data_IF_755543972654
#
_entry.id   IF_755543972654
#
_cell.length_a   1.000
_cell.length_b   1.000
_cell.length_c   1.000
_cell.angle_alpha   90.00
_cell.angle_beta   90.00
_cell.angle_gamma   90.00
#
_symmetry.space_group_name_H-M   'P 1'
#
loop_
_entity.id
_entity.type
_entity.pdbx_description
1 polymer ?
#
# COMPACT_ATOMS: atom_id res chain seq x y z
N UNK A 1 -5.05 -7.89 8.36
CA UNK A 1 -6.60 -8.40 8.35
C UNK A 1 -6.71 -9.38 7.38
N UNK A 2 -7.07 -10.77 7.79
CA UNK A 2 -7.69 -11.58 6.76
C UNK A 2 -8.92 -11.61 6.03
N UNK A 3 -8.49 -10.74 4.90
CA UNK A 3 -9.79 -10.18 3.88
C UNK A 3 -10.53 -11.52 3.28
N UNK A 4 -9.51 -12.05 2.85
CA UNK A 4 -9.27 -13.31 2.16
C UNK A 4 -8.92 -14.67 2.25
N UNK A 5 -9.18 -16.05 2.50
CA UNK A 5 -9.14 -17.36 2.82
C UNK A 5 -8.76 -18.04 1.35
N UNK A 6 -8.21 -18.65 1.38
CA UNK A 6 -7.46 -19.61 0.11
C UNK A 6 -8.02 -21.45 0.50
N UNK A 7 -9.16 -21.36 0.03
CA UNK A 7 -9.64 -22.85 -0.02
C UNK A 7 -9.66 -23.28 -1.35
N UNK A 8 -9.33 -24.39 -1.47
CA UNK A 8 -8.83 -25.19 -2.75
C UNK A 8 -8.94 -24.21 -4.17
N UNK A 9 -7.39 -24.20 -3.97
CA UNK A 9 -7.05 -22.98 -4.84
C UNK A 9 -7.88 -21.42 -5.62
N UNK A 10 -9.09 -21.73 -4.69
CA UNK A 10 -10.40 -20.72 -5.03
C UNK A 10 -10.20 -19.58 -4.04
N UNK A 11 -9.83 -18.38 -4.24
CA UNK A 11 -10.39 -16.94 -3.45
C UNK A 11 -11.65 -17.03 -3.11
N UNK A 12 -11.54 -17.26 -1.72
CA UNK A 12 -13.28 -17.55 -0.84
C UNK A 12 -13.07 -15.54 -0.10
N UNK A 13 -13.95 -14.85 -0.23
CA UNK A 13 -13.70 -13.65 0.01
C UNK A 13 -14.39 -14.22 1.86
N UNK A 14 -13.97 -13.45 2.82
CA UNK A 14 -14.96 -13.41 4.28
C UNK A 14 -15.17 -13.04 4.07
N UNK A 15 -16.59 -13.37 4.61
CA UNK A 15 -17.60 -12.52 5.06
C UNK A 15 -17.61 -11.33 5.92
N UNK A 16 -16.60 -10.90 6.44
CA UNK A 16 -16.36 -9.73 7.23
C UNK A 16 -15.46 -8.58 6.31
N UNK A 17 -15.09 -9.32 4.88
CA UNK A 17 -14.71 -8.25 3.75
C UNK A 17 -15.95 -7.92 3.04
N UNK A 18 -16.96 -8.09 3.08
CA UNK A 18 -18.45 -7.69 2.78
C UNK A 18 -18.77 -6.77 4.00
N UNK A 19 -18.36 -6.59 4.37
CA UNK A 19 -18.57 -5.00 5.78
C UNK A 19 -18.18 -3.91 5.29
N UNK A 20 -16.91 -4.23 4.21
CA UNK A 20 -16.44 -3.17 3.55
C UNK A 20 -17.44 -2.66 2.46
N UNK A 21 -17.70 -1.25 2.46
CA UNK A 21 -19.15 -0.80 1.38
C UNK A 21 -18.27 -1.26 0.00
N UNK A 22 -17.45 -1.02 -0.58
CA UNK A 22 -16.31 -1.05 -1.73
C UNK A 22 -16.47 -2.45 -2.41
N UNK A 23 -16.12 -3.34 -1.26
CA UNK A 23 -16.18 -5.20 -1.65
C UNK A 23 -17.65 -5.42 -1.74
N UNK A 24 -18.85 -4.85 -1.01
CA UNK A 24 -20.23 -4.86 -0.97
C UNK A 24 -20.55 -4.78 -2.22
N UNK A 25 -20.38 -3.40 -2.77
CA UNK A 25 -20.53 -2.77 -4.34
C UNK A 25 -20.43 -4.12 -4.98
N UNK A 26 -19.20 -4.75 -5.41
CA UNK A 26 -19.06 -5.40 -6.33
C UNK A 26 -19.63 -6.65 -6.13
N UNK A 27 -20.06 -7.22 -4.71
CA UNK A 27 -20.11 -8.22 -4.59
C UNK A 27 -22.09 -8.23 -4.81
N UNK A 28 -22.60 -6.76 -4.67
CA UNK A 28 -23.75 -6.79 -4.80
C UNK A 28 -24.62 -6.07 -6.03
N UNK A 29 -23.65 -5.80 -6.90
CA UNK A 29 -23.61 -6.19 -8.66
C UNK A 29 -23.40 -7.26 -9.43
N UNK A 30 -23.22 -8.30 -9.06
CA UNK A 30 -22.86 -9.35 -9.82
C UNK A 30 -24.59 -10.34 -9.33
N UNK A 31 -25.41 -10.10 -10.14
CA UNK A 31 -26.84 -10.86 -9.97
C UNK A 31 -26.24 -12.40 -10.10
N UNK A 32 -25.72 -12.79 -10.42
CA UNK A 32 -26.00 -14.29 -10.92
C UNK A 32 -25.83 -15.10 -9.64
N UNK A 33 -26.20 -16.60 -9.49
CA UNK A 33 -26.17 -17.26 -8.34
C UNK A 33 -24.80 -17.83 -7.14
N UNK A 34 -24.06 -17.51 -8.31
CA UNK A 34 -22.59 -17.73 -8.22
C UNK A 34 -21.67 -17.34 -7.89
N UNK A 35 -22.06 -15.73 -8.17
CA UNK A 35 -21.06 -15.16 -7.97
C UNK A 35 -19.66 -14.58 -8.43
N UNK A 36 -19.48 -15.62 -9.87
CA UNK A 36 -18.27 -15.52 -10.43
C UNK A 36 -17.68 -13.91 -10.42
N UNK A 37 -18.66 -13.22 -11.33
CA UNK A 37 -17.53 -12.24 -11.63
C UNK A 37 -17.23 -11.26 -10.32
N UNK A 38 -18.19 -11.55 -9.48
CA UNK A 38 -17.89 -10.88 -8.28
C UNK A 38 -16.49 -11.28 -7.31
N UNK A 39 -16.58 -12.64 -7.65
CA UNK A 39 -14.92 -13.19 -7.02
C UNK A 39 -14.01 -13.35 -8.04
N UNK A 40 -14.09 -13.37 -9.14
CA UNK A 40 -13.23 -12.70 -9.97
C UNK A 40 -12.43 -10.82 -9.50
N UNK A 41 -13.15 -9.87 -9.78
CA UNK A 41 -13.26 -8.98 -9.48
C UNK A 41 -12.22 -8.53 -8.02
N UNK A 42 -12.82 -9.46 -7.22
CA UNK A 42 -12.58 -8.95 -5.91
C UNK A 42 -11.04 -10.25 -5.64
N UNK A 43 -10.76 -11.08 -6.24
CA UNK A 43 -9.35 -11.62 -6.59
C UNK A 43 -8.21 -10.66 -7.56
N UNK A 44 -8.89 -10.10 -8.01
CA UNK A 44 -8.33 -8.66 -8.78
C UNK A 44 -7.66 -8.14 -7.93
N UNK A 45 -8.35 -7.47 -7.30
CA UNK A 45 -8.66 -6.27 -5.88
C UNK A 45 -7.73 -6.92 -5.44
N UNK A 46 -7.59 -8.07 -4.11
CA UNK A 46 -6.96 -8.59 -3.39
C UNK A 46 -5.04 -8.91 -3.92
N UNK A 47 -4.94 -9.33 -4.95
CA UNK A 47 -3.45 -9.46 -5.95
C UNK A 47 -2.88 -8.75 -5.97
N UNK A 48 -3.54 -7.62 -6.84
CA UNK A 48 -3.15 -5.92 -7.14
C UNK A 48 -2.99 -5.20 -5.52
N UNK A 49 -3.33 -5.08 -5.04
CA UNK A 49 -3.27 -4.37 -3.48
C UNK A 49 -2.79 -4.94 -1.96
N UNK A 50 -2.45 -6.49 -1.63
CA UNK A 50 -2.34 -6.81 -1.15
C UNK A 50 -0.85 -6.82 -0.96
N UNK A 51 -0.05 -5.91 -0.10
CA UNK A 51 1.12 -5.84 0.00
C UNK A 51 2.17 -7.40 0.20
N UNK A 52 1.47 -8.88 0.65
CA UNK A 52 1.81 -9.92 0.27
C UNK A 52 1.39 -10.92 -0.63
N UNK A 53 1.12 -10.53 -1.61
CA UNK A 53 0.62 -10.70 -2.91
C UNK A 53 1.87 -11.55 -3.71
N UNK A 54 2.03 -12.10 -4.04
CA UNK A 54 3.00 -13.10 -4.45
C UNK A 54 3.29 -13.02 -5.93
N UNK A 55 2.15 -11.90 -6.50
CA UNK A 55 2.53 -11.13 -7.89
C UNK A 55 3.09 -9.65 -7.52
N UNK A 56 2.42 -9.33 -7.14
CA UNK A 56 3.79 -7.60 -6.38
C UNK A 56 4.86 -8.18 -5.96
N UNK A 57 5.40 -9.24 -5.23
CA UNK A 57 6.29 -9.54 -4.75
C UNK A 57 7.57 -10.38 -5.13
N UNK A 58 6.80 -10.72 -6.96
CA UNK A 58 7.44 -11.71 -7.63
C UNK A 58 7.61 -10.87 -9.17
N UNK A 59 6.59 -9.64 -9.55
CA UNK A 59 6.55 -9.19 -10.58
C UNK A 59 6.90 -7.49 -10.69
N UNK A 60 7.15 -7.04 -11.51
CA UNK A 60 7.37 -6.05 -11.65
C UNK A 60 6.27 -4.92 -12.11
N UNK A 61 6.16 -3.85 -11.31
CA UNK A 61 5.07 -3.27 -11.14
C UNK A 61 4.17 -2.57 -12.12
N UNK A 62 4.93 -2.71 -13.54
CA UNK A 62 4.58 -1.94 -14.93
C UNK A 62 3.75 -3.60 -15.75
N UNK A 63 4.31 -4.96 -15.43
CA UNK A 63 3.16 -5.72 -15.72
C UNK A 63 2.33 -6.57 -14.43
N UNK A 64 2.23 -6.44 -13.52
CA UNK A 64 1.07 -6.79 -12.46
C UNK A 64 0.05 -6.99 -12.46
N UNK A 65 -0.28 -5.49 -12.91
CA UNK A 65 -1.68 -5.09 -13.78
C UNK A 65 -2.63 -6.74 -14.76
N UNK A 66 -1.72 -6.28 -15.61
CA UNK A 66 -1.57 -7.36 -17.11
C UNK A 66 -1.89 -8.43 -16.63
N UNK A 67 -0.55 -9.10 -16.10
CA UNK A 67 -0.89 -10.57 -15.62
C UNK A 67 -1.89 -10.92 -14.29
N UNK A 68 -2.15 -10.17 -13.81
CA UNK A 68 -3.33 -10.37 -12.83
C UNK A 68 -4.66 -10.53 -13.45
N UNK A 69 -4.46 -9.64 -14.04
CA UNK A 69 -5.54 -9.33 -15.22
C UNK A 69 -6.23 -10.93 -15.93
N UNK A 70 -4.79 -10.86 -16.73
CA UNK A 70 -4.79 -12.45 -17.33
C UNK A 70 -5.24 -13.23 -16.65
N UNK A 71 -4.54 -13.91 -15.41
CA UNK A 71 -5.19 -14.90 -14.79
C UNK A 71 -6.59 -15.34 -14.41
N UNK A 72 -7.32 -13.77 -13.52
CA UNK A 72 -8.19 -13.88 -12.66
C UNK A 72 -9.33 -13.54 -13.90
N UNK A 73 -9.74 -12.27 -14.15
CA UNK A 73 -10.18 -11.97 -15.58
C UNK A 73 -10.43 -12.32 -16.79
N UNK A 74 -9.36 -13.40 -17.13
CA UNK A 74 -9.29 -14.08 -18.42
C UNK A 74 -9.38 -13.03 -19.66
N UNK A 75 -8.57 -11.78 -19.13
CA UNK A 75 -8.80 -10.86 -20.42
C UNK A 75 -7.52 -9.76 -19.68
N UNK A 76 -6.60 -10.23 -20.60
CA UNK A 76 -5.27 -9.42 -20.51
C UNK A 76 -5.07 -7.43 -20.55
N UNK A 77 -6.30 -7.10 -21.38
CA UNK A 77 -6.74 -5.85 -21.59
C UNK A 77 -7.71 -5.52 -20.47
N UNK A 78 -8.34 -6.05 -19.31
CA UNK A 78 -8.93 -5.82 -18.91
C UNK A 78 -8.60 -4.69 -18.06
N UNK A 79 -9.72 -3.19 -18.06
CA UNK A 79 -9.81 -2.23 -17.85
C UNK A 79 -10.67 -2.17 -16.89
N UNK A 80 -10.29 -1.90 -15.10
CA UNK A 80 -11.36 -1.87 -13.97
C UNK A 80 -12.06 -0.76 -14.30
N UNK A 81 -13.34 -0.94 -13.76
CA UNK A 81 -14.31 0.67 -13.37
C UNK A 81 -14.23 0.99 -12.70
N UNK A 82 -14.79 2.03 -12.41
CA UNK A 82 -14.57 3.35 -11.41
C UNK A 82 -14.53 2.42 -9.76
N UNK A 83 -15.85 1.07 -9.82
CA UNK A 83 -16.03 0.70 -8.74
C UNK A 83 -14.78 -0.47 -8.25
N UNK A 84 -14.49 -0.88 -8.87
CA UNK A 84 -13.38 -1.63 -8.87
C UNK A 84 -11.80 -0.93 -8.33
N UNK A 85 -11.85 -0.11 -8.94
CA UNK A 85 -10.64 1.47 -8.41
C UNK A 85 -10.87 1.50 -7.23
N UNK A 86 -12.41 2.01 -6.99
CA UNK A 86 -12.45 2.50 -5.37
C UNK A 86 -12.15 1.42 -5.00
N UNK A 87 -12.67 -0.06 -5.07
CA UNK A 87 -12.27 -0.98 -4.06
C UNK A 87 -10.94 -1.54 -4.37
N UNK A 88 -9.70 -1.13 -5.02
CA UNK A 88 -8.34 -1.17 -4.84
C UNK A 88 -8.08 -0.31 -4.03
N UNK A 89 -8.10 1.05 -4.32
CA UNK A 89 -8.22 2.35 -3.57
C UNK A 89 -8.00 1.88 -2.13
N UNK A 90 -9.44 1.43 -1.81
CA UNK A 90 -10.21 0.67 -0.35
C UNK A 90 -9.09 0.27 0.28
N UNK A 91 -8.51 -0.95 -0.48
CA UNK A 91 -7.88 -2.26 -0.05
C UNK A 91 -6.22 -2.02 0.01
N UNK A 92 -6.10 -0.62 -0.12
CA UNK A 92 -4.46 -0.05 -0.58
C UNK A 92 -4.98 1.00 1.24
N UNK A 93 -5.87 1.48 1.47
CA UNK A 93 -5.95 2.31 2.55
C UNK A 93 -6.28 1.38 3.72
N UNK A 94 -6.40 0.20 3.49
CA UNK A 94 -6.94 -0.39 4.79
C UNK A 94 -5.51 -0.95 5.42
N UNK A 95 -4.45 -0.89 4.47
CA UNK A 95 -3.47 -1.59 4.79
C UNK A 95 -2.11 -0.78 4.96
N UNK A 96 -2.60 0.39 4.84
CA UNK A 96 -1.66 1.34 5.77
C UNK A 96 -1.03 1.78 7.19
N UNK A 97 -0.06 1.12 7.26
CA UNK A 97 0.33 1.22 8.86
C UNK A 97 0.75 2.83 9.11
N UNK A 98 0.54 2.96 10.86
CA UNK A 98 1.19 4.04 11.37
C UNK A 98 2.38 4.73 10.42
N UNK A 99 3.30 3.35 10.49
CA UNK A 99 5.16 3.64 10.37
C UNK A 99 4.64 4.06 9.15
N UNK A 100 4.30 3.55 8.15
CA UNK A 100 3.96 3.74 6.32
C UNK A 100 3.23 5.45 6.11
N UNK A 101 2.13 6.19 6.99
CA UNK A 101 2.40 6.92 7.32
C UNK A 101 2.82 8.13 7.40
N UNK A 102 3.96 7.75 8.52
CA UNK A 102 4.52 8.65 9.27
C UNK A 102 6.09 8.81 7.70
N UNK A 103 6.30 7.44 7.53
CA UNK A 103 7.44 7.62 6.35
C UNK A 103 6.74 8.50 5.29
N UNK A 104 5.48 8.20 4.53
CA UNK A 104 5.11 8.94 3.55
C UNK A 104 5.16 10.72 3.66
N UNK A 105 4.52 11.00 4.63
CA UNK A 105 4.52 12.40 5.27
C UNK A 105 5.87 13.08 5.75
N UNK A 106 6.62 12.31 6.16
CA UNK A 106 8.15 12.84 5.96
C UNK A 106 8.95 12.41 5.04
N UNK A 107 8.69 11.85 4.15
CA UNK A 107 9.42 12.07 2.79
C UNK A 107 8.91 13.42 1.85
N UNK A 108 7.42 13.50 2.20
CA UNK A 108 6.72 14.99 1.36
C UNK A 108 7.41 16.04 2.25
N UNK A 109 7.49 16.04 3.57
CA UNK A 109 8.28 17.06 4.06
C UNK A 109 9.55 17.68 3.56
N UNK A 110 10.21 16.24 3.43
CA UNK A 110 12.04 16.59 2.95
C UNK A 110 11.75 16.83 1.45
N UNK A 111 11.01 16.90 0.94
CA UNK A 111 11.02 17.09 -0.82
C UNK A 111 10.74 18.59 -0.23
N UNK A 112 9.58 19.07 0.19
CA UNK A 112 9.31 20.81 0.18
C UNK A 112 10.13 21.34 0.67
N UNK A 113 11.32 21.12 1.66
CA UNK A 113 12.22 21.59 2.48
C UNK A 113 13.37 21.82 1.23
N UNK A 114 13.69 20.82 0.66
CA UNK A 114 14.24 20.68 -0.65
C UNK A 114 14.12 21.61 -1.72
N UNK A 115 12.84 21.55 -1.93
CA UNK A 115 12.28 23.02 -2.97
C UNK A 115 12.61 24.23 -2.15
N UNK A 116 12.19 24.57 -0.92
CA UNK A 116 12.70 25.62 -0.30
C UNK A 116 14.40 26.12 -0.18
N UNK A 117 14.74 24.83 0.04
CA UNK A 117 16.43 25.21 -0.27
C UNK A 117 16.93 25.40 -1.25
N UNK A 118 16.45 25.32 -2.67
CA UNK A 118 16.79 25.91 -3.99
C UNK A 118 16.06 26.71 -4.17
N UNK A 119 15.21 27.17 -4.02
CA UNK A 119 14.32 28.29 -4.50
C UNK A 119 15.20 29.64 -3.51
N UNK A 120 15.54 29.72 -2.63
CA UNK A 120 16.03 30.85 -1.73
C UNK A 120 17.20 31.53 -2.38
N UNK A 121 16.98 32.36 -2.36
CA UNK A 121 17.70 33.73 -2.44
C UNK A 121 17.68 34.26 -1.03
N UNK A 122 19.37 34.63 -0.94
CA UNK A 122 20.02 35.49 0.71
C UNK A 122 19.97 36.42 0.00
N UNK A 123 20.05 37.29 -0.71
CA UNK A 123 20.34 38.35 -1.41
C UNK A 123 18.82 39.32 -1.24
N UNK A 124 17.43 38.50 -1.44
CA UNK A 124 16.36 38.68 -1.69
C UNK A 124 16.22 39.61 0.09
N UNK A 125 15.60 40.83 -0.22
CA UNK A 125 15.32 41.93 0.54
C UNK A 125 13.82 42.53 0.94
N UNK A 126 13.44 42.86 1.94
CA UNK A 126 12.02 43.24 1.81
C UNK A 126 12.06 44.88 1.90
N UNK A 127 10.99 45.55 1.73
CA UNK A 127 10.09 47.05 1.52
C UNK A 127 11.10 47.64 2.42
N UNK A 128 12.31 47.12 3.48
CA UNK A 128 12.92 48.03 4.25
C UNK A 128 14.23 47.78 4.23
N UNK A 129 15.04 46.74 2.98
CA UNK A 129 16.46 46.37 2.82
C UNK A 129 16.86 45.39 4.03
N UNK A 130 15.51 44.64 4.58
CA UNK A 130 16.23 43.63 5.34
C UNK A 130 16.53 42.50 4.32
N UNK A 131 17.00 41.61 4.97
CA UNK A 131 17.25 39.86 4.41
C UNK A 131 16.02 39.36 4.52
N UNK A 132 14.85 38.57 4.15
CA UNK A 132 14.09 37.97 3.98
C UNK A 132 13.99 36.73 4.39
N UNK A 133 15.26 36.15 3.91
CA UNK A 133 16.03 34.87 4.70
C UNK A 133 16.98 35.48 5.41
N UNK A 134 17.42 34.42 7.06
CA UNK A 134 18.41 34.51 7.47
C UNK A 134 19.38 33.62 7.47
N UNK A 135 20.92 33.51 7.43
CA UNK A 135 21.55 32.06 6.84
C UNK A 135 20.86 31.35 8.33
N UNK A 136 20.84 31.75 9.64
CA UNK A 136 20.43 30.75 10.74
C UNK A 136 19.37 29.69 10.15
N UNK A 137 18.30 30.29 9.30
CA UNK A 137 16.76 29.22 8.85
C UNK A 137 17.31 28.39 8.04
N UNK A 138 18.37 28.74 7.08
CA UNK A 138 18.77 27.77 6.01
C UNK A 138 19.30 26.40 6.59
N UNK A 139 20.60 27.24 8.07
CA UNK A 139 21.42 26.11 8.56
C UNK A 139 20.86 25.03 9.36
N UNK A 140 19.35 25.78 10.16
CA UNK A 140 18.39 24.77 11.05
C UNK A 140 17.46 23.90 9.99
N UNK A 141 16.85 24.31 8.86
CA UNK A 141 16.41 23.49 7.78
C UNK A 141 17.48 22.85 6.87
N UNK A 142 18.97 22.81 7.16
CA UNK A 142 19.53 21.82 6.60
C UNK A 142 19.90 20.79 7.60
N UNK A 143 20.14 21.40 9.03
CA UNK A 143 20.09 20.14 10.01
C UNK A 143 18.85 19.21 10.01
N UNK A 144 17.59 19.76 9.77
CA UNK A 144 16.35 19.23 10.12
C UNK A 144 15.81 18.18 9.01
N UNK A 145 16.38 18.45 7.83
CA UNK A 145 16.40 17.29 6.87
C UNK A 145 17.38 16.24 7.37
N UNK A 146 18.60 16.20 7.81
CA UNK A 146 19.21 15.15 8.03
C UNK A 146 18.91 14.48 9.15
N UNK A 147 18.37 15.05 10.32
CA UNK A 147 17.55 14.36 11.54
C UNK A 147 16.26 13.40 10.72
N UNK A 148 15.32 14.31 10.19
CA UNK A 148 14.58 13.57 9.21
C UNK A 148 14.98 12.31 8.33
N UNK A 149 15.60 12.27 7.70
CA UNK A 149 16.57 11.13 6.91
C UNK A 149 16.58 9.93 7.77
N UNK A 150 17.87 10.82 8.98
CA UNK A 150 17.70 9.43 9.88
C UNK A 150 17.06 8.83 10.45
N UNK A 151 16.02 9.68 10.91
CA UNK A 151 14.66 9.17 11.70
C UNK A 151 13.56 7.70 10.47
N UNK A 152 13.83 8.55 8.98
CA UNK A 152 13.53 7.66 7.76
C UNK A 152 13.97 6.38 7.75
N UNK A 153 15.16 6.44 7.70
CA UNK A 153 15.80 5.21 7.71
C UNK A 153 15.38 4.27 8.80
N UNK A 154 15.24 4.50 9.51
CA UNK A 154 14.80 3.81 10.76
C UNK A 154 12.97 2.95 10.86
N UNK A 155 11.83 4.31 9.93
CA UNK A 155 10.76 3.91 10.03
C UNK A 155 11.12 2.86 8.54
N UNK A 156 11.22 3.17 7.46
CA UNK A 156 11.53 2.23 7.00
C UNK A 156 11.73 0.74 7.11
N UNK A 157 12.66 0.56 7.75
CA UNK A 157 13.14 -1.01 8.59
C UNK A 157 12.68 -1.13 9.27
N UNK A 158 11.35 -0.62 9.82
CA UNK A 158 10.33 -1.47 10.32
C UNK A 158 9.46 -1.37 9.41
N UNK A 159 9.08 -0.43 8.47
CA UNK A 159 7.94 -1.03 7.75
C UNK A 159 8.11 -2.72 6.73
N UNK A 160 9.75 -2.24 6.69
CA UNK A 160 9.45 -3.49 5.83
C UNK A 160 9.96 -4.92 6.81
N UNK A 161 10.22 -4.73 8.74
CA UNK A 161 10.07 -5.52 9.37
C UNK A 161 8.26 -5.64 9.54
N UNK A 162 7.80 -5.02 9.66
CA UNK A 162 5.64 -5.13 9.49
C UNK A 162 5.56 -6.09 8.35
N UNK A 163 5.62 -5.41 7.19
CA UNK A 163 5.75 -6.32 5.65
C UNK A 163 6.21 -8.05 5.84
N UNK A 164 7.35 -8.08 6.21
CA UNK A 164 7.72 -9.56 6.01
C UNK A 164 7.42 -10.47 7.62
N UNK A 165 7.53 -9.84 8.78
CA UNK A 165 6.61 -10.99 9.66
C UNK A 165 5.43 -10.79 9.28
N UNK A 166 5.16 -10.20 8.92
CA UNK A 166 2.91 -10.28 8.45
C UNK A 166 3.57 -11.34 7.43
N UNK A 167 4.31 -11.49 6.55
CA UNK A 167 4.42 -12.40 5.81
C UNK A 167 4.86 -14.14 6.53
N UNK A 168 5.61 -14.25 7.19
CA UNK A 168 6.41 -15.11 7.97
C UNK A 168 5.70 -15.74 9.13
N UNK A 169 3.98 -15.42 9.83
CA UNK A 169 3.25 -15.81 10.64
C UNK A 169 2.68 -16.71 10.43
N UNK A 170 2.51 -16.63 8.88
CA UNK A 170 1.78 -17.86 8.65
C UNK A 170 2.35 -18.92 7.89
N UNK A 171 3.60 -19.30 7.91
CA UNK A 171 4.59 -20.41 7.57
C UNK A 171 4.94 -21.50 8.86
N UNK A 172 4.58 -21.02 10.19
CA UNK A 172 5.08 -21.58 10.79
C UNK A 172 3.66 -22.01 11.38
N UNK A 173 2.29 -21.51 10.97
CA UNK A 173 1.19 -22.53 11.56
C UNK A 173 0.66 -23.68 10.83
N UNK A 174 1.89 -24.19 10.00
CA UNK A 174 1.43 -25.46 9.60
C UNK A 174 2.87 -27.01 10.22
N UNK A 175 2.99 -26.78 11.28
CA UNK A 175 3.44 -27.71 12.19
C UNK A 175 3.05 -27.66 13.49
N UNK A 176 2.26 -28.66 13.96
CA UNK A 176 1.80 -28.69 15.53
C UNK A 176 0.92 -29.46 15.87
N UNK A 177 1.45 -31.18 16.08
CA UNK A 177 1.12 -32.69 16.42
C UNK A 177 -0.35 -33.05 16.08
N UNK A 178 -0.32 -33.45 14.64
CA UNK A 178 -0.63 -34.99 14.72
C UNK A 178 0.06 -35.44 14.26
N UNK A 179 0.37 -36.41 15.51
CA UNK A 179 0.85 -37.81 15.19
C UNK A 179 -0.41 -38.45 16.20
N UNK A 180 -0.83 -39.10 15.26
CA UNK A 180 -1.88 -40.16 15.66
C UNK A 180 -1.20 -41.56 16.23
N UNK A 181 -1.20 -42.91 16.72
CA UNK A 181 -2.83 -43.53 16.56
C UNK A 181 -3.00 -44.09 17.60
N UNK A 182 -4.10 -44.41 18.20
CA UNK A 182 -4.16 -45.98 18.57
C UNK A 182 -5.81 -46.00 19.24
#
# INVERSE_FOLDING_TARGET
MDLFDLRDFKVTISPRALLIPEFRTLWDRDKSKDKDKALQELAYVYYLSDFKSPYLLSLDMSIVSDTVAKDFMKDESYKPDQEVEEAISKYKELQITPSMRLLTASLTTVNRLTDYLEEVDLNERDDKNKPIYKPSDITNSLKSIGGIVESLTKVRDQVEKEITKSGTLRGQRRKGNREDPT
#
